data_IF_004615137683
#
_entry.id   IF_004615137683
#
_cell.length_a   1.000
_cell.length_b   1.000
_cell.length_c   1.000
_cell.angle_alpha   90.00
_cell.angle_beta   90.00
_cell.angle_gamma   90.00
#
_symmetry.space_group_name_H-M   'P 1'
#
loop_
_entity.id
_entity.type
_entity.pdbx_description
1 polymer ?
#
# COMPACT_ATOMS: atom_id res chain seq x y z
N UNK A 1 -9.37 -3.92 -23.81
CA UNK A 1 -8.39 -4.22 -22.82
C UNK A 1 -8.28 -4.08 -21.36
N UNK A 2 -9.77 -4.74 -20.75
CA UNK A 2 -10.43 -4.65 -19.98
C UNK A 2 -10.07 -3.78 -18.48
N UNK A 3 -10.01 -3.36 -17.90
CA UNK A 3 -9.57 -2.43 -16.87
C UNK A 3 -8.93 -3.38 -15.92
N UNK A 4 -7.53 -4.05 -16.01
CA UNK A 4 -6.88 -4.35 -14.84
C UNK A 4 -6.85 -4.10 -13.65
N UNK A 5 -6.95 -2.28 -13.37
CA UNK A 5 -6.89 -1.84 -12.30
C UNK A 5 -8.29 -1.28 -11.68
N UNK A 6 -8.99 -2.23 -11.79
CA UNK A 6 -10.69 -1.15 -11.38
C UNK A 6 -11.34 -2.46 -10.61
N UNK A 7 -10.53 -3.21 -10.11
CA UNK A 7 -11.67 -4.12 -9.19
C UNK A 7 -11.70 -3.27 -8.00
N UNK A 8 -12.83 -2.10 -8.12
CA UNK A 8 -13.37 -1.30 -7.20
C UNK A 8 -13.42 -2.46 -5.69
N UNK A 9 -14.01 -3.32 -5.66
CA UNK A 9 -14.59 -4.58 -4.98
C UNK A 9 -13.68 -4.55 -4.12
N UNK A 10 -12.19 -4.97 -4.20
CA UNK A 10 -11.35 -5.16 -3.49
C UNK A 10 -10.23 -3.96 -3.07
N UNK A 11 -10.38 -2.74 -3.01
CA UNK A 11 -10.10 -1.36 -2.37
C UNK A 11 -11.39 -1.14 -1.17
N UNK A 12 -12.53 -1.20 -1.80
CA UNK A 12 -13.66 -1.31 -0.58
C UNK A 12 -13.78 -2.27 0.44
N UNK A 13 -13.40 -3.69 -0.02
CA UNK A 13 -12.39 -4.56 1.07
C UNK A 13 -12.15 -4.19 2.03
N UNK A 14 -11.20 -3.26 2.10
CA UNK A 14 -10.16 -2.62 2.77
C UNK A 14 -10.51 -1.54 3.14
N UNK A 15 -11.45 -0.82 3.13
CA UNK A 15 -12.01 0.13 3.31
C UNK A 15 -11.41 1.87 3.02
N UNK A 16 -10.87 1.49 1.94
CA UNK A 16 -10.25 2.43 1.03
C UNK A 16 -11.11 3.13 0.41
N UNK A 17 -11.84 4.52 0.38
CA UNK A 17 -12.64 5.38 -0.26
C UNK A 17 -11.99 5.38 -1.93
N UNK A 18 -12.90 5.16 -2.76
CA UNK A 18 -12.55 5.07 -4.07
C UNK A 18 -12.37 6.54 -4.79
N UNK A 19 -11.22 7.13 -4.45
CA UNK A 19 -11.03 8.64 -4.59
C UNK A 19 -9.54 8.55 -5.58
N UNK A 20 -9.02 9.53 -6.33
CA UNK A 20 -8.32 9.71 -6.99
C UNK A 20 -6.73 9.56 -5.83
N UNK A 21 -7.15 9.91 -4.62
CA UNK A 21 -6.04 10.18 -3.52
C UNK A 21 -5.54 8.58 -3.12
N UNK A 22 -7.12 7.72 -3.13
CA UNK A 22 -6.81 6.18 -2.66
C UNK A 22 -5.86 5.47 -4.17
N UNK A 23 -7.01 6.02 -4.89
CA UNK A 23 -6.24 5.14 -6.34
C UNK A 23 -4.37 5.55 -6.69
N UNK A 24 -4.23 6.92 -6.49
CA UNK A 24 -2.78 7.04 -6.37
C UNK A 24 -2.26 6.61 -5.81
N UNK A 25 -2.02 6.15 -4.51
CA UNK A 25 -1.53 5.96 -3.42
C UNK A 25 -1.21 4.25 -3.49
N UNK A 26 -2.73 3.30 -3.50
CA UNK A 26 -2.61 2.56 -4.37
C UNK A 26 -1.57 1.88 -5.33
N UNK A 27 -1.60 2.93 -6.41
CA UNK A 27 -0.43 2.57 -7.71
C UNK A 27 0.58 2.56 -7.08
N UNK A 28 0.98 3.72 -6.37
CA UNK A 28 2.42 4.29 -5.57
C UNK A 28 2.76 2.70 -4.68
N UNK A 29 2.42 1.69 -4.11
CA UNK A 29 2.30 1.21 -3.35
C UNK A 29 2.51 -0.39 -4.38
N UNK A 30 2.30 -0.81 -5.22
CA UNK A 30 2.65 -1.22 -6.54
C UNK A 30 3.84 -0.76 -7.20
N UNK A 31 4.17 -0.09 -7.73
CA UNK A 31 5.25 0.76 -8.84
C UNK A 31 6.01 0.67 -7.17
N UNK A 32 5.86 0.41 -6.14
CA UNK A 32 7.14 0.21 -5.26
C UNK A 32 7.96 -0.56 -5.33
N UNK A 33 6.86 -1.87 -5.30
CA UNK A 33 6.96 -3.25 -5.30
C UNK A 33 7.81 -3.32 -6.46
N UNK A 34 7.81 -3.46 -7.30
CA UNK A 34 8.61 -3.64 -8.71
C UNK A 34 10.08 -2.64 -8.47
N UNK A 35 9.77 -1.44 -8.24
CA UNK A 35 11.25 -0.64 -8.31
C UNK A 35 11.90 -1.33 -6.78
N UNK A 36 11.51 -1.64 -6.10
CA UNK A 36 12.77 -2.15 -5.24
C UNK A 36 13.24 -3.56 -6.30
N UNK A 37 12.40 -4.66 -6.68
CA UNK A 37 13.24 -5.60 -7.53
C UNK A 37 14.01 -5.10 -8.78
N UNK A 38 13.61 -3.77 -9.21
CA UNK A 38 14.34 -3.21 -10.67
C UNK A 38 15.82 -2.66 -9.77
N UNK A 39 16.39 -2.08 -8.29
CA UNK A 39 17.03 -2.03 -7.83
C UNK A 39 17.91 -2.93 -7.58
N UNK A 40 17.51 -4.10 -7.53
CA UNK A 40 18.36 -5.55 -7.56
C UNK A 40 18.99 -6.15 -8.68
N UNK A 41 18.39 -5.76 -10.21
CA UNK A 41 18.79 -6.07 -10.84
C UNK A 41 20.65 -5.37 -10.93
N UNK A 42 21.49 -6.40 -11.99
CA UNK A 42 22.67 -5.86 -11.93
C UNK A 42 23.13 -4.75 -13.30
N UNK A 43 21.55 -3.87 -13.77
CA UNK A 43 21.95 -2.76 -14.89
C UNK A 43 21.44 -1.88 -14.16
N UNK A 44 22.64 -0.97 -14.18
CA UNK A 44 21.77 0.54 -13.16
C UNK A 44 20.92 1.42 -14.64
N UNK A 45 21.44 1.60 -15.51
CA UNK A 45 21.22 1.70 -16.37
C UNK A 45 19.78 1.33 -17.34
N UNK A 46 19.36 -0.30 -17.26
CA UNK A 46 18.23 -0.95 -17.06
C UNK A 46 16.64 -0.11 -16.17
N UNK A 47 18.28 -0.27 -14.96
CA UNK A 47 16.86 0.85 -13.62
C UNK A 47 16.68 1.88 -13.74
N UNK A 48 17.27 2.88 -14.35
CA UNK A 48 17.50 4.00 -14.47
C UNK A 48 15.74 4.21 -15.87
N UNK A 49 16.07 3.57 -16.82
CA UNK A 49 15.43 3.71 -17.60
C UNK A 49 13.71 3.29 -17.39
N UNK A 50 13.60 1.97 -16.57
CA UNK A 50 12.45 1.31 -16.40
C UNK A 50 12.00 2.14 -15.10
N UNK A 51 12.38 2.75 -14.43
CA UNK A 51 11.99 3.87 -13.52
C UNK A 51 11.19 4.90 -14.15
N UNK A 52 12.11 5.69 -15.33
CA UNK A 52 11.45 6.38 -15.94
C UNK A 52 10.22 6.45 -16.50
N UNK A 53 10.17 5.05 -16.93
CA UNK A 53 8.70 4.90 -18.06
C UNK A 53 7.68 4.37 -17.06
N UNK A 54 8.12 3.64 -15.73
CA UNK A 54 7.22 3.47 -15.17
C UNK A 54 6.57 5.23 -14.40
N UNK A 55 7.21 5.52 -14.04
CA UNK A 55 6.63 7.11 -13.89
C UNK A 55 6.34 7.75 -14.50
N UNK A 56 6.43 8.09 -15.74
CA UNK A 56 6.07 8.37 -17.44
C UNK A 56 4.92 7.81 -17.43
N UNK A 57 3.94 6.89 -17.72
CA UNK A 57 3.15 5.76 -17.43
C UNK A 57 2.61 6.21 -16.99
N UNK A 58 2.53 6.31 -15.31
CA UNK A 58 1.91 6.69 -13.89
C UNK A 58 1.49 8.16 -14.07
N UNK A 59 2.19 9.13 -14.99
CA UNK A 59 1.95 10.30 -14.72
C UNK A 59 0.97 10.35 -16.24
N UNK A 60 0.85 9.92 -17.23
CA UNK A 60 0.08 10.03 -18.09
C UNK A 60 -1.64 9.24 -17.90
N UNK A 61 -1.41 8.57 -16.87
CA UNK A 61 -2.61 7.90 -16.40
C UNK A 61 -3.33 9.10 -15.26
N UNK A 62 -2.16 9.71 -14.50
CA UNK A 62 -2.75 10.55 -13.27
C UNK A 62 -3.20 11.76 -14.40
N UNK A 63 -2.81 12.20 -15.01
CA UNK A 63 -3.23 13.27 -16.43
C UNK A 63 -4.20 13.43 -16.64
N UNK A 64 -4.75 11.49 -17.16
CA UNK A 64 -5.79 11.13 -18.01
C UNK A 64 -7.35 11.38 -16.89
N UNK A 65 -6.99 11.03 -15.78
CA UNK A 65 -8.02 10.86 -14.70
C UNK A 65 -8.13 12.20 -13.96
N UNK A 66 -7.32 13.36 -13.94
CA UNK A 66 -7.65 14.56 -13.86
C UNK A 66 -8.67 15.28 -15.11
N UNK A 67 -8.12 15.27 -16.13
CA UNK A 67 -8.99 15.89 -17.23
C UNK A 67 -10.66 14.80 -17.37
N UNK A 68 -10.63 13.21 -17.18
CA UNK A 68 -11.67 13.06 -17.31
C UNK A 68 -12.83 13.17 -16.49
N UNK A 69 -12.33 12.51 -14.84
CA UNK A 69 -12.35 11.91 -13.49
C UNK A 69 -12.87 13.65 -13.16
N UNK A 70 -12.30 14.55 -13.13
CA UNK A 70 -12.07 15.64 -12.26
C UNK A 70 -12.47 16.69 -13.14
N UNK A 71 -12.87 16.69 -14.07
CA UNK A 71 -13.17 18.01 -15.20
C UNK A 71 -12.01 18.93 -14.95
N UNK A 72 -10.67 18.81 -14.72
CA UNK A 72 -9.53 19.88 -14.94
C UNK A 72 -8.93 19.89 -15.76
N UNK A 73 -9.17 20.89 -16.68
CA UNK A 73 -9.10 20.92 -17.81
C UNK A 73 -7.94 22.42 -17.87
N UNK A 74 -7.45 22.49 -16.85
CA UNK A 74 -6.36 24.01 -16.94
C UNK A 74 -5.50 23.05 -16.78
N UNK A 75 -4.20 23.14 -17.92
CA UNK A 75 -3.47 22.60 -18.14
C UNK A 75 -2.12 23.11 -16.48
N UNK A 76 -1.89 24.28 -16.52
CA UNK A 76 -0.93 24.73 -15.26
C UNK A 76 -1.39 24.00 -13.79
N UNK A 77 -2.61 24.12 -13.90
CA UNK A 77 -3.24 23.20 -12.97
C UNK A 77 -2.54 21.70 -12.80
N UNK A 78 -2.88 21.05 -13.94
CA UNK A 78 -2.78 19.65 -14.04
C UNK A 78 -0.94 19.88 -13.65
N UNK A 79 -0.18 19.98 -14.68
CA UNK A 79 1.32 20.32 -13.95
C UNK A 79 1.57 20.40 -12.84
N UNK A 80 1.37 20.67 -12.17
CA UNK A 80 1.05 21.37 -10.49
C UNK A 80 0.92 20.14 -9.77
N UNK A 81 -0.46 19.66 -9.90
CA UNK A 81 -0.68 18.26 -9.21
C UNK A 81 -0.04 17.30 -9.92
N UNK A 82 0.75 16.81 -10.95
CA UNK A 82 1.54 15.61 -10.86
C UNK A 82 2.92 15.98 -10.24
N UNK A 83 3.44 17.59 -10.08
CA UNK A 83 4.97 18.05 -9.35
C UNK A 83 4.28 17.06 -7.86
N UNK A 84 3.52 17.85 -7.45
CA UNK A 84 2.87 16.94 -5.94
C UNK A 84 2.95 15.98 -6.20
N UNK A 85 2.06 14.98 -7.19
CA UNK A 85 2.20 13.39 -7.13
C UNK A 85 3.79 13.12 -6.66
N UNK A 86 4.58 13.35 -8.00
CA UNK A 86 6.37 13.30 -7.66
C UNK A 86 7.27 13.51 -6.36
N UNK A 87 6.41 14.38 -5.55
CA UNK A 87 6.99 14.37 -4.73
C UNK A 87 6.35 13.37 -3.67
N UNK A 88 4.99 13.31 -3.30
CA UNK A 88 4.19 12.28 -2.78
C UNK A 88 5.24 10.77 -3.09
N UNK A 89 5.37 10.15 -4.34
CA UNK A 89 6.31 9.43 -4.78
C UNK A 89 7.54 9.08 -3.77
N UNK A 90 8.18 10.12 -3.65
CA UNK A 90 9.27 10.39 -3.47
C UNK A 90 9.16 9.92 -1.96
N UNK A 91 8.30 10.47 -1.33
CA UNK A 91 7.63 10.07 0.31
C UNK A 91 7.66 8.26 0.53
N UNK A 92 6.65 7.74 -0.93
CA UNK A 92 6.30 6.72 -0.49
C UNK A 92 8.00 5.52 0.11
N UNK A 93 8.36 6.33 -1.14
CA UNK A 93 10.00 5.20 -1.63
C UNK A 93 10.85 5.33 -0.13
N UNK A 94 10.52 6.53 0.30
CA UNK A 94 11.43 6.72 1.69
C UNK A 94 10.80 6.00 2.82
N UNK A 95 9.83 5.91 2.89
CA UNK A 95 9.03 5.20 4.02
C UNK A 95 8.92 3.95 4.01
N UNK A 96 7.99 3.46 2.71
CA UNK A 96 8.55 1.60 2.74
C UNK A 96 9.96 1.06 2.68
N UNK A 97 10.89 2.46 2.00
CA UNK A 97 12.61 1.41 2.20
C UNK A 97 12.81 1.21 3.64
N UNK A 98 12.10 2.49 4.83
CA UNK A 98 12.14 2.24 5.88
C UNK A 98 11.64 1.42 6.62
N UNK A 99 10.60 0.97 6.21
CA UNK A 99 9.55 0.12 6.77
C UNK A 99 10.33 -1.85 6.30
N UNK A 100 10.63 -1.97 5.26
CA UNK A 100 11.31 -2.74 5.00
C UNK A 100 12.37 -2.99 5.40
N UNK A 101 13.58 -2.27 5.80
CA UNK A 101 14.64 -2.76 6.65
C UNK A 101 14.17 -2.55 8.28
N UNK A 102 13.62 -2.04 8.68
CA UNK A 102 13.14 -2.20 10.47
C UNK A 102 12.03 -2.58 10.60
N UNK A 103 11.34 -3.46 10.02
CA UNK A 103 10.31 -4.33 9.80
C UNK A 103 9.14 -4.52 9.95
N UNK A 104 8.16 -5.23 10.42
CA UNK A 104 6.62 -4.91 9.83
C UNK A 104 5.91 -4.12 10.08
N UNK A 105 6.50 -3.79 11.65
CA UNK A 105 5.66 -2.65 12.57
C UNK A 105 5.90 -0.89 11.86
N UNK A 106 6.93 -1.00 11.24
CA UNK A 106 7.56 0.20 10.53
C UNK A 106 7.10 0.37 9.02
N UNK A 107 6.35 -1.18 8.53
CA UNK A 107 6.11 -0.73 7.34
C UNK A 107 4.77 -0.78 7.51
N UNK A 108 3.78 -1.14 8.32
CA UNK A 108 2.49 -1.11 8.56
C UNK A 108 2.48 0.17 9.22
N UNK A 109 3.24 1.30 9.90
CA UNK A 109 2.92 2.38 10.20
C UNK A 109 3.26 3.37 8.57
N UNK A 110 4.19 3.16 8.01
CA UNK A 110 4.38 3.72 6.75
C UNK A 110 3.38 2.97 5.44
N UNK A 111 2.62 2.04 5.46
CA UNK A 111 1.32 1.56 5.04
C UNK A 111 -0.25 2.78 5.38
N UNK A 112 -0.06 3.13 6.92
CA UNK A 112 -1.46 3.32 7.44
C UNK A 112 -0.95 4.96 7.13
N UNK A 113 0.13 5.45 7.40
CA UNK A 113 0.34 7.27 7.14
C UNK A 113 0.26 7.45 5.32
N UNK A 114 0.28 6.46 4.78
CA UNK A 114 0.32 6.68 3.16
C UNK A 114 -0.96 6.44 2.74
N UNK A 115 -1.78 5.53 2.67
CA UNK A 115 -2.93 4.43 2.56
C UNK A 115 -4.23 4.97 3.13
N UNK A 116 -4.04 5.01 4.22
CA UNK A 116 -5.10 5.54 5.32
C UNK A 116 -4.92 6.94 5.67
N UNK A 117 -4.12 7.46 5.34
CA UNK A 117 -3.93 9.50 5.46
C UNK A 117 -3.20 9.64 7.04
N UNK A 118 -3.19 8.47 7.81
CA UNK A 118 -2.78 8.52 9.33
C UNK A 118 -4.42 8.57 10.37
N UNK A 119 -5.57 7.89 9.45
CA UNK A 119 -6.81 7.95 10.07
C UNK A 119 -6.46 7.56 11.08
N UNK A 120 -7.39 8.46 12.11
CA UNK A 120 -7.40 7.67 13.99
C UNK A 120 -8.78 8.54 14.04
N UNK A 121 -8.99 8.03 15.23
CA UNK A 121 -10.33 8.41 16.23
C UNK A 121 -9.52 9.50 17.48
N UNK A 122 -9.89 10.53 17.42
CA UNK A 122 -9.51 11.64 18.65
C UNK A 122 -9.84 11.54 19.65
N UNK A 123 -9.25 11.83 20.91
CA UNK A 123 -9.99 11.74 22.42
C UNK A 123 -11.66 12.08 22.74
N UNK A 124 -11.73 12.95 21.52
CA UNK A 124 -13.71 13.00 21.31
C UNK A 124 -14.78 11.79 20.79
N UNK A 125 -13.52 11.12 20.22
CA UNK A 125 -14.92 9.86 19.44
C UNK A 125 -14.86 10.52 18.32
N UNK A 126 -13.97 11.77 17.46
CA UNK A 126 -14.18 11.66 16.38
C UNK A 126 -13.20 11.38 14.99
N UNK A 127 -13.82 10.69 14.28
CA UNK A 127 -12.83 9.90 13.29
C UNK A 127 -13.28 8.87 12.95
N UNK A 128 -11.95 7.90 11.77
CA UNK A 128 -12.60 6.74 11.47
C UNK A 128 -11.47 5.92 12.09
N UNK A 129 -11.57 4.66 12.81
CA UNK A 129 -10.94 3.98 13.11
C UNK A 129 -10.65 2.70 12.31
N UNK A 130 -9.17 2.82 11.86
CA UNK A 130 -8.32 1.98 10.50
C UNK A 130 -8.61 0.60 11.53
N UNK A 131 -9.14 -0.44 10.60
CA UNK A 131 -9.06 -1.61 10.75
C UNK A 131 -7.56 -2.17 10.69
N UNK A 132 -6.83 -2.62 11.42
CA UNK A 132 -5.42 -3.03 11.88
C UNK A 132 -5.18 -4.17 10.94
N UNK A 133 -6.38 -5.21 10.83
CA UNK A 133 -6.50 -6.23 10.03
C UNK A 133 -6.09 -5.57 8.96
N UNK A 134 -6.98 -4.91 7.83
CA UNK A 134 -6.61 -4.42 6.61
C UNK A 134 -4.98 -4.01 6.41
N UNK A 135 -4.27 -3.07 7.37
CA UNK A 135 -2.94 -2.73 7.50
C UNK A 135 -2.22 -3.88 7.20
N UNK A 136 -2.44 -5.02 8.50
CA UNK A 136 -1.83 -6.00 8.28
C UNK A 136 -1.81 -7.03 6.91
N UNK A 137 -3.05 -7.41 6.64
CA UNK A 137 -3.36 -8.19 5.19
C UNK A 137 -2.31 -7.06 4.07
N UNK A 138 -2.22 -6.00 3.73
CA UNK A 138 -1.40 -5.11 3.21
C UNK A 138 -0.10 -5.32 3.02
N UNK A 139 0.64 -5.33 4.61
CA UNK A 139 1.92 -5.64 4.79
C UNK A 139 2.18 -7.00 4.64
N UNK A 140 1.90 -8.06 4.71
CA UNK A 140 1.34 -9.56 4.51
C UNK A 140 1.57 -9.47 2.88
N UNK A 141 1.03 -8.62 2.03
CA UNK A 141 0.73 -8.66 0.40
C UNK A 141 2.23 -8.49 -0.07
N UNK A 142 2.46 -7.04 0.57
CA UNK A 142 3.39 -6.23 0.21
C UNK A 142 5.29 -7.20 0.20
N UNK A 143 5.17 -7.91 1.12
CA UNK A 143 6.12 -9.42 1.56
C UNK A 143 6.09 -10.48 0.62
N UNK A 144 5.00 -11.04 0.44
CA UNK A 144 4.71 -12.05 -0.10
C UNK A 144 4.80 -11.77 -1.68
N UNK A 145 4.16 -10.55 -2.34
CA UNK A 145 4.65 -9.71 -3.70
C UNK A 145 6.22 -9.70 -3.81
N UNK A 146 6.95 -8.79 -2.95
CA UNK A 146 8.47 -8.83 -2.89
C UNK A 146 9.57 -10.32 -3.33
N UNK A 147 9.03 -11.25 -2.22
CA UNK A 147 9.38 -12.90 -2.35
C UNK A 147 9.45 -13.33 -3.78
N UNK A 148 8.06 -13.20 -4.46
CA UNK A 148 7.39 -13.60 -5.84
C UNK A 148 8.62 -12.69 -7.02
N UNK A 149 8.83 -11.32 -6.51
CA UNK A 149 9.54 -10.73 -7.54
C UNK A 149 11.01 -11.05 -7.81
N UNK A 150 11.53 -11.62 -6.26
CA UNK A 150 13.47 -11.71 -6.26
C UNK A 150 13.87 -12.90 -7.22
N UNK A 151 13.33 -14.02 -7.30
CA UNK A 151 14.18 -14.65 -8.35
C UNK A 151 13.62 -14.04 -10.13
N UNK A 152 13.01 -12.74 -10.46
CA UNK A 152 12.53 -12.89 -11.69
C UNK A 152 13.64 -11.71 -12.19
N UNK A 153 14.19 -12.57 -13.04
CA UNK A 153 15.10 -11.55 -14.28
C UNK A 153 14.37 -10.41 -14.91
N UNK A 154 15.33 -9.42 -15.36
CA UNK A 154 14.84 -8.14 -15.81
C UNK A 154 13.88 -8.50 -17.41
N UNK A 155 14.24 -9.58 -18.20
CA UNK A 155 13.21 -9.68 -19.19
C UNK A 155 11.62 -10.14 -18.56
N UNK A 156 11.95 -11.24 -17.78
CA UNK A 156 10.56 -12.02 -17.42
C UNK A 156 9.83 -10.89 -16.30
N UNK A 157 10.30 -9.60 -15.92
CA UNK A 157 9.70 -9.00 -14.87
C UNK A 157 8.62 -8.30 -16.28
N UNK A 158 9.15 -8.03 -17.08
CA UNK A 158 8.07 -7.09 -18.31
C UNK A 158 6.77 -8.46 -18.57
N UNK A 159 7.22 -9.40 -18.10
CA UNK A 159 5.84 -10.16 -18.89
C UNK A 159 5.37 -10.61 -17.45
N UNK A 160 5.77 -10.91 -16.20
CA UNK A 160 5.15 -11.05 -15.14
C UNK A 160 4.39 -10.24 -14.07
N UNK A 161 4.74 -9.07 -14.57
CA UNK A 161 4.08 -7.83 -13.67
C UNK A 161 3.13 -7.54 -14.13
N UNK A 162 2.32 -7.76 -15.41
CA UNK A 162 1.47 -7.65 -16.05
C UNK A 162 0.72 -8.90 -17.00
N UNK A 163 -0.73 -8.88 -17.30
CA UNK A 163 -1.83 -9.45 -17.95
C UNK A 163 -2.15 -10.60 -17.08
N UNK A 164 -3.17 -11.07 -17.86
CA UNK A 164 -3.96 -12.56 -17.39
C UNK A 164 -3.64 -13.48 -16.17
N UNK A 165 -1.96 -13.42 -16.29
CA UNK A 165 -1.46 -14.16 -15.36
C UNK A 165 -0.51 -13.02 -14.52
N UNK A 166 -0.29 -12.02 -14.18
CA UNK A 166 0.47 -11.29 -13.42
C UNK A 166 0.59 -11.41 -11.81
N UNK A 167 1.22 -11.32 -11.36
CA UNK A 167 1.42 -11.10 -10.24
C UNK A 167 0.66 -10.50 -9.68
N UNK A 168 -0.17 -9.10 -9.73
CA UNK A 168 -1.13 -8.39 -9.60
C UNK A 168 -2.23 -8.63 -9.93
N UNK A 169 -2.45 -9.80 -10.72
CA UNK A 169 -4.41 -9.87 -10.30
C UNK A 169 -4.22 -10.27 -8.69
N UNK A 170 -5.44 -10.12 -8.19
CA UNK A 170 -6.43 -10.83 -7.01
C UNK A 170 -5.60 -12.07 -6.76
N UNK A 171 -4.97 -12.36 -6.30
CA UNK A 171 -3.97 -13.65 -5.41
C UNK A 171 -5.02 -14.16 -4.69
N UNK A 172 -5.73 -15.36 -4.97
CA UNK A 172 -6.74 -15.92 -4.65
C UNK A 172 -5.97 -16.78 -3.66
N UNK A 173 -5.15 -17.04 -3.66
CA UNK A 173 -3.49 -17.12 -2.62
C UNK A 173 -3.71 -16.59 -1.03
N UNK A 174 -3.89 -15.31 -1.13
CA UNK A 174 -3.69 -14.63 0.30
C UNK A 174 -5.31 -14.41 0.66
N UNK A 175 -6.22 -14.56 0.10
CA UNK A 175 -7.53 -14.80 0.68
C UNK A 175 -7.56 -15.73 1.65
N UNK A 176 -6.98 -16.71 1.00
CA UNK A 176 -6.56 -18.20 1.68
C UNK A 176 -6.07 -18.38 3.72
N UNK A 177 -5.12 -17.54 3.19
CA UNK A 177 -4.16 -17.07 4.18
C UNK A 177 -4.73 -15.69 5.18
N UNK A 178 -5.17 -15.11 4.93
CA UNK A 178 -6.03 -14.11 5.72
C UNK A 178 -7.43 -14.99 6.41
N UNK A 179 -7.84 -16.25 5.97
CA UNK A 179 -8.98 -17.25 6.49
C UNK A 179 -8.04 -18.14 7.59
N UNK A 180 -6.97 -18.18 7.85
CA UNK A 180 -5.97 -19.01 8.60
C UNK A 180 -6.24 -17.75 10.19
N UNK A 181 -7.11 -18.00 11.00
CA UNK A 181 -7.38 -17.77 12.47
C UNK A 181 -5.82 -17.24 13.23
N UNK A 182 -5.54 -15.86 13.59
CA UNK A 182 -4.28 -15.65 14.29
C UNK A 182 -4.78 -16.78 16.01
N UNK A 183 -4.23 -17.48 16.22
CA UNK A 183 -4.57 -18.46 17.04
C UNK A 183 -3.87 -17.49 18.67
N UNK A 184 -4.10 -16.14 18.42
CA UNK A 184 -4.13 -15.25 19.95
C UNK A 184 -6.12 -14.61 19.77
N UNK A 185 -6.74 -15.18 18.84
CA UNK A 185 -8.12 -14.80 19.32
C UNK A 185 -9.12 -15.52 20.23
N UNK A 186 -8.48 -16.93 20.56
CA UNK A 186 -8.95 -17.71 21.29
C UNK A 186 -8.47 -17.66 22.69
N UNK A 187 -7.12 -17.15 23.00
CA UNK A 187 -6.43 -17.00 24.48
C UNK A 187 -6.82 -15.95 24.91
N UNK A 188 -7.50 -16.32 26.31
CA UNK A 188 -7.73 -15.59 27.42
C UNK A 188 -6.61 -14.47 28.10
N UNK A 189 -7.29 -12.91 27.91
CA UNK A 189 -6.11 -12.13 28.63
C UNK A 189 -6.05 -12.90 30.01
N UNK A 190 -4.87 -13.03 30.56
CA UNK A 190 -4.63 -12.86 31.89
C UNK A 190 -4.99 -11.85 32.77
N UNK A 191 -5.73 -11.55 33.18
CA UNK A 191 -6.07 -10.80 34.13
C UNK A 191 -4.99 -10.65 35.38
N UNK A 192 -4.49 -9.71 35.50
CA UNK A 192 -3.51 -9.92 36.59
C UNK A 192 -4.39 -9.70 37.99
N UNK A 193 -4.36 -10.41 39.11
CA UNK A 193 -5.28 -10.52 40.61
C UNK A 193 -4.72 -8.63 41.06
N UNK A 194 -5.67 -8.28 41.06
CA UNK A 194 -5.94 -7.09 42.00
C UNK A 194 -5.71 -7.22 43.46
N UNK A 195 -4.78 -6.98 44.32
CA UNK A 195 -4.21 -7.39 45.22
C UNK A 195 -5.80 -6.21 46.53
N UNK A 196 -6.47 -6.35 47.23
CA UNK A 196 -7.36 -5.66 48.12
C UNK A 196 -6.40 -4.75 49.35
N UNK A 197 -6.37 -3.58 48.76
CA UNK A 197 -5.87 -3.10 50.28
C UNK A 197 -7.28 -2.20 50.78
N UNK A 198 -7.15 -2.69 52.09
CA UNK A 198 -8.50 -2.67 53.16
C UNK A 198 -8.52 -1.10 53.71
N UNK A 199 -9.55 -0.53 54.04
CA UNK A 199 -9.07 0.85 54.71
C UNK A 199 -9.52 0.59 56.05
N UNK A 200 -8.82 1.45 57.11
CA UNK A 200 -8.27 1.53 58.23
C UNK A 200 -9.96 1.89 59.38
N UNK A 201 -10.22 1.10 60.07
CA UNK A 201 -11.34 1.50 61.12
C UNK A 201 -11.28 2.74 61.94
N UNK A 202 -12.27 3.72 62.07
CA UNK A 202 -12.28 4.67 63.04
C UNK A 202 -13.65 4.32 63.71
#
# INVERSE_FOLDING_TARGET
>A
MSDFWTDEVNATELGLLPTFSSWSQVTFLHMYLITVRLRALPSPESFQTFARHLFDHFSNHAEDRMDVMHGIVSRPIRVKYLKDLFIQWRGVLAAYDEGLVKGDAVLAAAVWRNLYKGSYTDAQGRGEDVDWNNISQIVLYMRKVLTELAPLEEVSMAHHVGGEKGIFRSNQRVDKLVELDARGIEEPFLQESVEKEAPERT
#
